data_IF_870482678240
#
_entry.id   IF_870482678240
#
_cell.length_a   1.000
_cell.length_b   1.000
_cell.length_c   1.000
_cell.angle_alpha   90.00
_cell.angle_beta   90.00
_cell.angle_gamma   90.00
#
_symmetry.space_group_name_H-M   'P 1'
#
loop_
_entity.id
_entity.type
_entity.pdbx_description
1 polymer ?
#
# COMPACT_ATOMS: atom_id res chain seq x y z
N UNK A 1 -12.87 17.96 -2.31
CA UNK A 1 -11.76 17.50 -1.55
C UNK A 1 -11.90 16.84 -0.07
N UNK A 2 -13.52 16.20 -0.15
CA UNK A 2 -14.25 15.45 1.27
C UNK A 2 -13.28 14.29 1.03
N UNK A 3 -12.19 13.33 1.12
CA UNK A 3 -11.57 12.69 1.37
C UNK A 3 -10.53 13.27 2.35
N UNK A 4 -10.01 14.55 2.10
CA UNK A 4 -9.05 14.84 3.38
C UNK A 4 -9.64 15.63 4.30
N UNK A 5 -11.47 15.75 4.40
CA UNK A 5 -11.39 16.44 5.36
C UNK A 5 -11.49 16.11 6.96
N UNK A 6 -11.16 17.05 7.81
CA UNK A 6 -10.97 16.74 9.18
C UNK A 6 -9.62 15.40 9.56
N UNK A 7 -9.47 14.61 8.80
CA UNK A 7 -7.89 13.55 8.90
C UNK A 7 -7.32 14.21 10.01
N UNK A 8 -6.44 15.24 9.41
CA UNK A 8 -5.68 15.52 10.65
C UNK A 8 -6.17 15.90 11.79
N UNK A 9 -7.33 16.41 12.23
CA UNK A 9 -7.97 17.12 13.55
C UNK A 9 -8.07 15.83 14.13
N UNK A 10 -8.80 14.93 13.52
CA UNK A 10 -9.06 13.41 14.33
C UNK A 10 -7.59 13.06 14.27
N UNK A 11 -6.56 12.79 13.69
CA UNK A 11 -5.49 12.21 13.95
C UNK A 11 -4.67 13.11 15.20
N UNK A 12 -4.97 14.58 15.39
CA UNK A 12 -3.83 15.20 16.54
C UNK A 12 -4.95 14.75 17.97
N UNK A 13 -6.33 14.73 17.93
CA UNK A 13 -7.38 14.28 19.08
C UNK A 13 -6.61 12.73 19.16
N UNK A 14 -6.16 11.89 18.39
CA UNK A 14 -5.81 10.75 19.02
C UNK A 14 -4.50 11.05 19.69
N UNK A 15 -3.74 11.73 19.01
CA UNK A 15 -2.04 11.76 20.05
C UNK A 15 -2.46 12.77 20.98
N UNK A 16 -3.51 13.26 21.47
CA UNK A 16 -3.41 13.93 22.86
C UNK A 16 -3.92 13.43 23.93
N UNK A 17 -5.13 12.72 23.21
CA UNK A 17 -6.40 11.77 23.88
C UNK A 17 -5.88 10.18 24.04
N UNK A 18 -6.04 9.59 22.89
CA UNK A 18 -6.13 8.27 23.07
C UNK A 18 -4.14 7.79 23.43
N UNK A 19 -3.23 8.50 22.66
CA UNK A 19 -1.97 8.13 22.94
C UNK A 19 -1.95 7.96 24.39
N UNK A 20 -1.93 9.36 24.68
CA UNK A 20 -1.30 9.64 26.34
C UNK A 20 -2.13 9.15 27.05
N UNK A 21 -3.50 9.03 27.24
CA UNK A 21 -4.75 8.40 28.60
C UNK A 21 -5.09 7.56 28.21
N UNK A 22 -5.87 7.29 26.84
CA UNK A 22 -6.39 5.83 26.47
C UNK A 22 -5.56 4.87 26.10
N UNK A 23 -3.95 4.23 26.27
CA UNK A 23 -3.23 3.54 25.14
C UNK A 23 -3.96 2.07 25.20
N UNK A 24 -4.92 2.18 26.34
CA UNK A 24 -4.97 0.25 26.02
C UNK A 24 -6.06 -0.06 25.38
N UNK A 25 -7.06 0.66 24.34
CA UNK A 25 -7.41 0.28 24.00
C UNK A 25 -7.64 -0.27 22.46
N UNK A 26 -9.00 -1.42 22.34
CA UNK A 26 -8.16 -2.55 21.26
C UNK A 26 -9.47 -2.75 20.32
N UNK A 27 -9.75 -3.17 19.40
CA UNK A 27 -10.75 -3.70 18.65
C UNK A 27 -10.33 -5.22 18.09
N UNK A 28 -11.17 -5.38 17.54
CA UNK A 28 -10.80 -6.93 16.87
C UNK A 28 -11.42 -7.83 15.44
N UNK A 29 -10.84 -7.60 15.04
CA UNK A 29 -11.03 -7.68 13.39
C UNK A 29 -10.27 -8.81 12.73
N UNK A 30 -11.05 -10.22 11.72
CA UNK A 30 -10.37 -11.47 11.33
C UNK A 30 -9.88 -12.03 12.25
N UNK A 31 -9.84 -12.46 13.57
CA UNK A 31 -9.56 -13.14 14.44
C UNK A 31 -7.78 -12.31 15.11
N UNK A 32 -7.76 -11.20 15.10
CA UNK A 32 -6.37 -10.45 14.95
C UNK A 32 -7.31 -9.04 16.02
N UNK A 33 -6.06 -8.78 17.02
CA UNK A 33 -6.36 -8.20 18.02
C UNK A 33 -5.98 -6.51 17.49
N UNK A 34 -6.26 -5.25 17.35
CA UNK A 34 -5.55 -4.56 17.05
C UNK A 34 -5.57 -3.53 18.13
N UNK A 35 -4.76 -2.48 18.18
CA UNK A 35 -4.90 -0.92 19.04
C UNK A 35 -5.58 -0.16 18.42
N UNK A 36 -6.64 0.64 18.76
CA UNK A 36 -7.32 2.24 18.48
C UNK A 36 -6.36 3.06 18.41
N UNK A 37 -5.48 3.24 17.97
CA UNK A 37 -4.08 4.03 17.81
C UNK A 37 -4.41 5.53 16.33
N UNK A 38 -3.45 6.37 16.43
CA UNK A 38 -3.68 7.53 15.13
C UNK A 38 -4.04 6.43 13.81
N UNK A 39 -3.39 5.76 13.81
CA UNK A 39 -3.84 4.95 12.45
C UNK A 39 -5.05 4.40 12.42
N UNK A 40 -5.62 3.78 13.58
CA UNK A 40 -7.30 4.07 13.16
C UNK A 40 -8.17 5.22 13.12
N UNK A 41 -8.03 5.66 14.08
CA UNK A 41 -8.27 7.35 13.47
C UNK A 41 -8.38 7.43 12.36
N UNK A 42 -7.21 7.46 11.59
CA UNK A 42 -6.76 7.63 10.04
C UNK A 42 -7.75 6.65 9.49
N UNK A 43 -8.08 5.50 9.13
CA UNK A 43 -8.83 4.54 8.73
C UNK A 43 -10.21 5.23 8.83
N UNK A 44 -10.76 5.48 10.04
CA UNK A 44 -11.94 5.71 10.26
C UNK A 44 -12.72 6.96 9.71
N UNK A 45 -11.93 8.01 9.92
CA UNK A 45 -11.91 9.15 9.01
C UNK A 45 -12.01 9.20 7.40
N UNK A 46 -11.35 8.27 6.88
CA UNK A 46 -11.22 8.29 5.11
C UNK A 46 -12.05 7.44 5.07
N UNK A 47 -13.35 6.46 5.87
CA UNK A 47 -14.37 5.77 5.98
C UNK A 47 -15.44 6.74 5.81
N UNK A 48 -15.31 7.67 6.68
CA UNK A 48 -16.44 8.42 6.65
C UNK A 48 -16.33 9.82 5.67
N UNK A 49 -15.12 10.14 4.89
CA UNK A 49 -15.13 11.11 4.29
C UNK A 49 -15.42 10.24 2.71
N UNK A 50 -15.60 9.38 2.96
CA UNK A 50 -15.96 8.24 1.59
C UNK A 50 -17.21 8.14 1.36
N UNK A 51 -17.88 7.89 2.45
CA UNK A 51 -19.62 7.32 2.70
C UNK A 51 -19.17 6.07 2.78
N UNK A 52 -18.17 5.15 3.73
CA UNK A 52 -18.06 3.92 3.74
C UNK A 52 -17.64 3.25 2.30
N UNK A 53 -17.54 4.02 1.31
CA UNK A 53 -16.74 3.50 -0.06
C UNK A 53 -15.73 2.38 0.02
N UNK A 54 -15.16 3.02 0.78
CA UNK A 54 -13.75 2.74 1.42
C UNK A 54 -13.83 1.19 2.15
N UNK A 55 -14.76 0.92 2.40
CA UNK A 55 -15.06 0.11 3.76
C UNK A 55 -15.58 -1.53 3.29
N UNK A 56 -14.40 -2.23 2.61
CA UNK A 56 -14.05 -3.05 1.84
C UNK A 56 -13.03 -3.71 2.00
N UNK A 57 -13.20 -5.25 1.88
CA UNK A 57 -12.19 -5.92 1.87
C UNK A 57 -11.21 -6.48 0.71
N UNK A 58 -9.79 -6.51 0.53
CA UNK A 58 -9.14 -6.50 -0.54
C UNK A 58 -9.75 -7.49 -1.89
N UNK A 59 -10.16 -8.63 -1.18
CA UNK A 59 -10.76 -9.96 -1.98
C UNK A 59 -11.80 -8.90 -2.84
N UNK A 60 -12.72 -8.16 -1.88
CA UNK A 60 -13.93 -8.04 -2.95
C UNK A 60 -13.94 -6.87 -4.26
N UNK A 61 -12.42 -5.92 -4.44
CA UNK A 61 -12.00 -5.47 -5.52
C UNK A 61 -11.64 -6.94 -6.80
N UNK A 62 -11.26 -8.18 -5.98
CA UNK A 62 -10.92 -8.85 -7.58
C UNK A 62 -11.74 -9.00 -8.54
N UNK A 63 -12.73 -9.17 -8.46
CA UNK A 63 -13.72 -9.41 -9.84
C UNK A 63 -13.51 -8.34 -10.06
N UNK A 64 -14.05 -6.95 -9.80
CA UNK A 64 -14.24 -5.85 -10.84
C UNK A 64 -13.15 -5.34 -11.53
N UNK A 65 -11.79 -5.45 -10.67
CA UNK A 65 -10.53 -5.27 -11.15
C UNK A 65 -10.48 -6.65 -12.52
N UNK A 66 -10.50 -7.58 -12.12
CA UNK A 66 -10.51 -8.92 -13.13
C UNK A 66 -11.54 -8.76 -14.32
N UNK A 67 -12.71 -7.95 -14.50
CA UNK A 67 -13.61 -7.83 -15.39
C UNK A 67 -13.64 -6.15 -16.06
N UNK A 68 -12.32 -5.73 -15.24
CA UNK A 68 -12.04 -4.29 -16.18
C UNK A 68 -13.24 -3.20 -15.73
N UNK A 69 -14.03 -3.42 -14.82
CA UNK A 69 -15.13 -2.09 -14.53
C UNK A 69 -14.30 -1.64 -13.49
N UNK A 70 -12.64 -1.22 -12.81
CA UNK A 70 -11.79 -1.02 -12.18
C UNK A 70 -10.92 -0.88 -12.64
N UNK A 71 -9.76 0.27 -12.78
CA UNK A 71 -8.39 0.15 -12.69
C UNK A 71 -8.12 -1.25 -11.62
N UNK A 72 -6.73 -1.69 -12.08
CA UNK A 72 -5.82 -2.54 -11.21
C UNK A 72 -4.88 -1.65 -10.00
N UNK A 73 -5.50 -1.91 -8.84
CA UNK A 73 -4.34 -1.42 -7.94
C UNK A 73 -3.66 -1.69 -7.56
N UNK A 74 -2.09 -1.32 -7.56
CA UNK A 74 -1.26 -1.54 -6.65
C UNK A 74 -0.23 -0.97 -5.80
N UNK A 75 -0.52 -0.91 -4.20
CA UNK A 75 -0.37 -0.11 -3.20
C UNK A 75 1.38 -0.74 -3.09
N UNK A 76 2.31 -0.22 -2.66
CA UNK A 76 3.54 -0.38 -2.24
C UNK A 76 4.23 0.15 -1.15
N UNK A 77 4.07 -0.37 0.19
CA UNK A 77 4.48 -0.09 1.39
C UNK A 77 5.84 -0.07 1.70
N UNK A 78 6.80 0.08 2.08
CA UNK A 78 8.12 -0.30 2.29
C UNK A 78 8.24 -0.99 3.72
N UNK A 79 9.20 -2.52 3.64
CA UNK A 79 9.12 -3.09 4.62
C UNK A 79 10.59 -2.58 5.73
N UNK A 80 10.32 -2.24 6.74
CA UNK A 80 11.32 -1.70 7.47
C UNK A 80 12.25 -2.80 7.89
N UNK A 81 12.15 -3.70 8.21
CA UNK A 81 13.01 -4.64 8.04
C UNK A 81 13.82 -4.89 7.63
N UNK A 82 14.32 -4.80 6.46
CA UNK A 82 14.89 -5.31 5.29
C UNK A 82 15.01 -4.21 4.10
N UNK A 83 14.05 -3.25 4.11
CA UNK A 83 14.05 -2.61 2.96
C UNK A 83 13.41 -2.60 1.36
N UNK A 84 12.46 -3.79 1.45
CA UNK A 84 12.25 -4.16 0.59
C UNK A 84 10.63 -3.58 0.38
N UNK A 85 10.24 -3.56 -0.77
CA UNK A 85 8.90 -3.22 -1.00
C UNK A 85 7.86 -4.23 -0.81
N UNK A 86 6.62 -4.13 0.05
CA UNK A 86 5.48 -5.11 0.57
C UNK A 86 4.25 -4.57 -1.02
N UNK A 87 4.24 -5.66 -1.61
CA UNK A 87 2.81 -5.12 -2.87
C UNK A 87 1.92 -5.64 -2.64
N UNK A 88 0.76 -4.93 -2.37
CA UNK A 88 -0.32 -5.56 -2.04
C UNK A 88 -1.26 -4.96 -3.48
N UNK A 89 -2.31 -5.60 -4.03
CA UNK A 89 -2.98 -5.98 -4.51
C UNK A 89 -4.27 -7.36 -4.19
N UNK A 90 -5.23 -6.37 -5.02
CA UNK A 90 -6.81 -7.91 -4.99
C UNK A 90 -6.05 -8.98 -6.10
N UNK A 91 -5.23 -8.93 -6.87
CA UNK A 91 -4.62 -9.36 -7.87
C UNK A 91 -3.55 -10.13 -7.18
N UNK A 92 -3.05 -11.72 -8.13
CA UNK A 92 -2.05 -12.23 -8.07
C UNK A 92 -0.96 -11.28 -9.03
N UNK A 93 0.08 -10.82 -8.01
CA UNK A 93 1.11 -10.07 -9.27
C UNK A 93 2.53 -10.22 -8.50
N UNK A 94 2.38 -11.78 -8.49
CA UNK A 94 4.09 -12.24 -7.98
C UNK A 94 5.14 -11.62 -9.04
N UNK A 95 4.61 -11.66 -9.87
CA UNK A 95 5.16 -11.54 -11.37
C UNK A 95 6.40 -9.88 -11.07
N UNK A 96 5.83 -9.16 -10.49
CA UNK A 96 6.49 -7.69 -9.91
C UNK A 96 7.53 -8.05 -8.94
N UNK A 97 7.52 -9.09 -8.49
CA UNK A 97 8.57 -9.64 -7.17
C UNK A 97 10.09 -10.02 -7.77
N UNK A 98 10.31 -10.24 -8.91
CA UNK A 98 10.77 -10.78 -9.84
C UNK A 98 11.98 -9.76 -10.06
N UNK A 99 13.45 -10.37 -10.28
CA UNK A 99 13.76 -9.16 -10.76
C UNK A 99 14.84 -10.01 -11.82
N UNK A 100 14.84 -9.23 -13.29
CA UNK A 100 14.60 -10.51 -14.30
C UNK A 100 15.87 -10.22 -14.86
N UNK A 101 16.90 -9.55 -14.54
CA UNK A 101 17.90 -8.55 -14.96
C UNK A 101 19.30 -9.68 -14.24
N UNK A 102 18.72 -10.70 -13.46
CA UNK A 102 19.81 -11.35 -12.52
C UNK A 102 19.87 -12.57 -12.92
N UNK A 103 20.24 -13.12 -14.06
CA UNK A 103 20.58 -14.59 -15.05
C UNK A 103 21.46 -14.78 -14.08
N UNK A 104 22.02 -14.69 -13.44
CA UNK A 104 23.93 -15.27 -13.16
C UNK A 104 23.62 -15.20 -11.72
N UNK A 105 22.94 -15.34 -10.57
CA UNK A 105 23.16 -15.18 -9.07
C UNK A 105 22.49 -16.54 -8.34
N UNK A 106 22.60 -17.26 -8.40
CA UNK A 106 22.67 -18.66 -7.42
C UNK A 106 21.74 -18.60 -5.97
N UNK A 107 21.96 -17.07 -6.07
CA UNK A 107 20.92 -16.79 -4.50
C UNK A 107 19.55 -16.36 -4.39
N UNK A 108 18.62 -16.76 -4.62
CA UNK A 108 16.94 -17.06 -4.36
C UNK A 108 16.72 -15.45 -3.74
N UNK A 109 17.67 -14.90 -2.71
CA UNK A 109 17.46 -13.90 -2.03
C UNK A 109 17.22 -12.58 -2.39
N UNK A 110 17.08 -12.35 -3.74
CA UNK A 110 17.38 -10.90 -4.05
C UNK A 110 16.02 -10.41 -4.85
N UNK A 111 15.16 -10.88 -4.30
CA UNK A 111 13.12 -10.19 -5.06
C UNK A 111 13.62 -8.91 -4.20
N UNK A 112 13.46 -7.68 -4.72
CA UNK A 112 13.05 -6.65 -4.38
C UNK A 112 11.53 -5.77 -3.92
N UNK A 113 10.78 -6.64 -3.90
CA UNK A 113 9.20 -6.82 -3.09
C UNK A 113 9.00 -7.87 -3.42
N UNK A 114 8.19 -8.09 -1.96
CA UNK A 114 7.51 -9.06 -1.86
C UNK A 114 5.81 -9.01 -1.76
N UNK A 115 5.46 -9.73 -2.47
CA UNK A 115 3.71 -10.23 -2.43
C UNK A 115 3.09 -10.19 -1.24
N UNK A 116 2.16 -9.39 -0.88
CA UNK A 116 1.24 -9.50 0.09
C UNK A 116 0.31 -10.51 0.27
N UNK A 117 -0.04 -11.02 -0.54
CA UNK A 117 -1.50 -11.84 -0.68
C UNK A 117 -0.73 -13.50 -1.23
N UNK A 118 0.85 -13.67 -1.61
CA UNK A 118 1.23 -14.71 -1.11
C UNK A 118 1.98 -15.24 0.42
N UNK A 119 2.39 -13.81 0.31
CA UNK A 119 3.04 -14.16 1.73
C UNK A 119 1.78 -14.24 3.02
N UNK A 120 1.56 -13.92 2.91
CA UNK A 120 -0.26 -13.56 4.57
C UNK A 120 -1.25 -14.51 4.27
N UNK A 121 -1.17 -15.36 3.06
CA UNK A 121 -1.70 -16.76 2.74
C UNK A 121 -2.41 -17.26 3.90
N UNK A 122 -1.86 -17.26 4.83
CA UNK A 122 -2.55 -18.19 6.34
C UNK A 122 -2.79 -17.15 6.91
N UNK A 123 -2.49 -16.06 7.12
CA UNK A 123 -3.29 -14.86 8.10
C UNK A 123 -4.04 -14.48 7.40
N UNK A 124 -5.02 -14.89 6.68
CA UNK A 124 -5.92 -14.03 5.86
C UNK A 124 -5.80 -12.67 5.10
N UNK A 125 -5.22 -12.62 4.35
CA UNK A 125 -4.98 -11.85 3.21
C UNK A 125 -5.76 -11.17 2.70
N UNK A 126 -6.58 -11.93 2.04
CA UNK A 126 -7.93 -11.81 1.17
C UNK A 126 -8.48 -10.88 2.41
N UNK A 127 -8.85 -11.09 3.61
CA UNK A 127 -9.78 -10.37 4.39
C UNK A 127 -9.40 -9.19 4.83
N UNK A 128 -7.86 -8.44 4.35
CA UNK A 128 -7.14 -7.05 4.65
C UNK A 128 -8.72 -6.05 4.49
N UNK A 129 -8.57 -5.23 5.03
CA UNK A 129 -9.23 -3.90 4.86
C UNK A 129 -8.36 -2.85 3.82
N UNK A 130 -9.39 -2.44 3.08
CA UNK A 130 -8.48 -1.51 1.89
C UNK A 130 -7.78 -0.09 2.50
N UNK A 131 -8.59 0.07 3.20
CA UNK A 131 -8.28 1.39 4.49
C UNK A 131 -6.98 1.52 5.16
N UNK A 132 -6.64 -0.61 5.55
CA UNK A 132 -5.39 -0.67 6.14
C UNK A 132 -4.05 -0.66 5.41
N UNK A 133 -4.40 -0.89 3.64
CA UNK A 133 -3.43 -1.27 2.70
C UNK A 133 -2.94 0.72 2.43
N UNK A 134 -4.04 1.46 2.61
CA UNK A 134 -3.81 2.78 2.05
C UNK A 134 -2.98 3.28 3.49
N UNK A 135 -3.08 3.11 4.52
CA UNK A 135 -2.34 3.12 5.70
C UNK A 135 -1.17 2.94 5.55
N UNK A 136 -0.92 1.61 5.23
CA UNK A 136 0.41 0.82 5.26
C UNK A 136 1.08 1.89 4.22
N UNK A 137 0.81 2.37 3.12
CA UNK A 137 1.45 3.21 2.28
C UNK A 137 1.18 4.61 2.74
N UNK A 138 0.74 4.92 3.51
CA UNK A 138 0.96 6.25 4.33
C UNK A 138 1.45 7.01 5.50
N UNK A 139 2.19 5.59 5.72
CA UNK A 139 2.44 5.91 7.13
C UNK A 139 3.64 6.41 7.38
N UNK A 140 3.79 8.06 7.73
CA UNK A 140 4.51 8.53 7.88
C UNK A 140 5.28 8.77 8.87
N UNK A 141 6.75 8.66 9.29
CA UNK A 141 7.18 8.32 10.77
C UNK A 141 6.78 9.70 11.59
N UNK A 142 6.59 9.78 12.87
CA UNK A 142 5.91 10.39 14.10
C UNK A 142 4.65 11.28 14.11
N UNK A 143 3.42 10.94 12.76
CA UNK A 143 2.44 11.59 12.51
C UNK A 143 1.99 9.92 12.84
N UNK A 144 2.20 8.68 12.10
CA UNK A 144 1.23 7.63 12.45
C UNK A 144 2.47 6.04 12.72
N UNK A 145 2.01 5.67 13.91
CA UNK A 145 2.63 4.49 13.99
C UNK A 145 2.83 3.53 13.09
N UNK A 146 4.25 3.05 13.13
CA UNK A 146 4.37 1.41 12.09
C UNK A 146 3.53 0.43 12.12
N UNK A 147 3.16 0.57 10.81
CA UNK A 147 2.71 -0.78 11.14
C UNK A 147 2.78 -2.53 11.37
N UNK A 148 2.41 -2.90 12.33
CA UNK A 148 2.73 -4.39 12.63
C UNK A 148 2.15 -5.50 11.63
N UNK A 149 2.50 -6.24 10.98
CA UNK A 149 2.00 -7.47 10.64
C UNK A 149 2.28 -8.63 11.11
N UNK A 150 1.16 -9.39 11.06
CA UNK A 150 1.29 -10.89 12.09
C UNK A 150 2.35 -11.73 11.36
N UNK A 151 3.63 -11.86 11.17
CA UNK A 151 4.49 -12.69 10.67
C UNK A 151 5.55 -12.68 11.30
N UNK A 152 6.24 -14.10 11.41
CA UNK A 152 7.49 -14.57 12.20
C UNK A 152 8.77 -14.44 10.85
N UNK A 153 9.69 -13.89 11.36
CA UNK A 153 10.14 -12.74 12.37
C UNK A 153 8.70 -11.45 11.64
N UNK A 154 7.91 -10.69 12.93
CA UNK A 154 7.29 -9.62 12.91
C UNK A 154 7.65 -8.79 11.74
N UNK A 155 7.35 -8.46 10.50
CA UNK A 155 7.29 -7.38 9.30
C UNK A 155 6.34 -6.01 10.15
N UNK A 156 7.61 -5.00 9.68
CA UNK A 156 7.00 -3.35 10.18
C UNK A 156 6.79 -2.91 9.53
N UNK A 157 6.06 -2.18 8.60
CA UNK A 157 5.64 -1.35 7.30
C UNK A 157 5.28 -0.08 7.50
N UNK A 158 6.39 0.31 6.39
CA UNK A 158 5.54 2.20 6.54
C UNK A 158 5.61 2.74 5.02
N UNK A 159 5.66 4.37 5.00
CA UNK A 159 5.47 4.70 3.90
C UNK A 159 5.77 3.97 2.93
N UNK A 160 5.24 4.27 1.37
CA UNK A 160 6.07 3.92 0.09
C UNK A 160 6.94 4.78 -0.61
N UNK A 161 7.11 6.20 0.10
CA UNK A 161 8.16 7.15 -0.51
C UNK A 161 9.31 6.94 0.22
N UNK A 162 9.67 5.64 1.10
CA UNK A 162 10.80 5.07 1.29
C UNK A 162 11.47 4.70 -0.24
N UNK A 163 10.45 4.16 -0.80
CA UNK A 163 11.27 3.20 -1.88
C UNK A 163 10.68 3.53 -3.18
N UNK A 164 9.58 3.96 -3.51
CA UNK A 164 8.65 4.02 -4.44
C UNK A 164 7.53 5.25 -4.28
N UNK A 165 7.86 6.16 -4.19
CA UNK A 165 6.83 7.14 -3.79
C UNK A 165 5.60 7.33 -4.76
N UNK A 166 6.27 7.03 -6.23
CA UNK A 166 4.84 7.49 -7.52
C UNK A 166 5.20 6.11 -7.59
N UNK A 167 5.21 4.87 -7.53
CA UNK A 167 5.35 3.40 -8.46
C UNK A 167 5.90 3.38 -9.37
N UNK A 168 6.72 4.33 -9.87
CA UNK A 168 7.36 4.19 -10.93
C UNK A 168 7.94 2.78 -10.99
N UNK A 169 8.72 2.35 -10.05
CA UNK A 169 9.56 0.97 -9.95
C UNK A 169 8.17 -0.40 -10.93
N UNK A 170 7.57 -0.21 -9.83
CA UNK A 170 6.25 -1.61 -9.94
C UNK A 170 5.72 -1.07 -11.64
N UNK A 171 5.46 0.57 -12.04
CA UNK A 171 4.75 0.56 -13.27
C UNK A 171 5.84 -0.18 -14.56
N UNK A 172 7.04 0.60 -14.67
CA UNK A 172 8.15 0.08 -15.07
C UNK A 172 8.26 -1.61 -15.56
N UNK A 173 8.55 -2.38 -14.19
CA UNK A 173 8.67 -4.00 -14.11
C UNK A 173 7.18 -4.21 -15.12
N UNK A 174 5.79 -3.61 -14.58
CA UNK A 174 5.00 -4.34 -14.90
C UNK A 174 4.74 -4.09 -17.23
N UNK A 175 5.34 -2.56 -17.18
CA UNK A 175 5.78 -2.70 -18.83
C UNK A 175 6.51 -3.81 -19.51
N UNK A 176 7.60 -4.11 -18.79
CA UNK A 176 8.51 -4.84 -18.91
C UNK A 176 8.00 -6.32 -19.37
N UNK A 177 7.07 -6.67 -18.25
CA UNK A 177 6.37 -8.16 -18.41
C UNK A 177 5.50 -7.79 -18.79
N UNK A 178 4.74 -7.16 -19.59
CA UNK A 178 3.91 -7.28 -20.39
C UNK A 178 4.28 -6.47 -22.17
N UNK A 179 5.09 -6.24 -22.34
CA UNK A 179 5.74 -5.29 -23.36
C UNK A 179 5.42 -5.87 -24.50
N UNK A 180 5.45 -7.46 -24.87
CA UNK A 180 5.11 -8.00 -26.18
C UNK A 180 3.27 -7.73 -26.19
N UNK A 181 2.88 -8.18 -25.10
CA UNK A 181 1.41 -8.08 -25.29
C UNK A 181 0.71 -6.81 -25.69
N UNK A 182 2.00 -5.43 -25.21
CA UNK A 182 1.49 -4.18 -25.14
C UNK A 182 1.73 -3.66 -26.75
N UNK A 183 2.40 -4.42 -27.13
CA UNK A 183 2.84 -3.96 -28.46
C UNK A 183 2.13 -4.64 -29.72
N UNK A 184 1.65 -5.58 -29.24
CA UNK A 184 0.71 -6.54 -30.00
C UNK A 184 -0.58 -5.96 -30.07
N UNK A 185 -1.39 -5.69 -28.92
CA UNK A 185 -2.76 -5.40 -28.43
C UNK A 185 -2.98 -3.60 -27.69
N UNK A 186 -1.86 -2.87 -28.31
CA UNK A 186 -2.31 -1.43 -28.18
C UNK A 186 -1.48 -0.76 -28.94
N UNK A 187 -1.90 0.84 -28.74
CA UNK A 187 -1.07 2.01 -29.32
C UNK A 187 -0.36 2.39 -28.70
N UNK A 188 -0.01 2.53 -27.39
CA UNK A 188 1.10 3.00 -26.61
C UNK A 188 0.81 2.51 -25.23
N UNK A 189 1.26 3.56 -24.53
CA UNK A 189 1.74 3.69 -22.93
C UNK A 189 1.38 5.06 -22.67
N UNK A 190 0.70 5.43 -21.69
CA UNK A 190 0.22 7.03 -21.34
C UNK A 190 0.63 6.62 -19.75
N UNK A 191 1.57 7.35 -19.32
CA UNK A 191 2.04 7.66 -17.97
C UNK A 191 1.57 8.52 -17.18
N UNK A 192 0.74 8.66 -16.56
CA UNK A 192 0.01 10.14 -15.42
C UNK A 192 0.88 9.76 -14.05
N UNK A 193 1.91 10.70 -13.70
CA UNK A 193 2.08 11.42 -12.54
C UNK A 193 1.23 12.05 -11.62
N UNK A 194 0.61 11.92 -10.59
CA UNK A 194 0.08 12.80 -9.51
C UNK A 194 1.05 13.03 -8.48
N UNK A 195 0.97 14.68 -8.14
CA UNK A 195 2.15 15.01 -7.59
C UNK A 195 1.27 15.96 -6.62
N UNK A 196 1.60 16.27 -5.13
CA UNK A 196 1.05 17.62 -4.45
C UNK A 196 1.77 18.88 -4.42
N UNK A 197 2.63 18.84 -5.18
CA UNK A 197 3.60 19.82 -5.81
C UNK A 197 3.94 20.33 -6.94
N UNK A 198 4.02 21.58 -7.04
CA UNK A 198 4.67 21.54 -8.42
C UNK A 198 5.81 21.40 -8.51
N UNK A 199 7.13 20.64 -9.35
CA UNK A 199 8.44 21.06 -9.53
C UNK A 199 8.59 22.21 -10.44
N UNK A 200 9.04 23.71 -9.80
CA UNK A 200 9.66 24.36 -10.72
C UNK A 200 10.66 23.76 -11.59
N UNK A 201 10.47 23.26 -12.49
CA UNK A 201 11.84 23.18 -13.48
C UNK A 201 12.45 24.38 -13.94
N UNK A 202 13.46 24.73 -13.44
CA UNK A 202 14.84 25.83 -14.09
C UNK A 202 15.27 24.89 -14.84
N UNK A 203 14.65 25.89 -16.45
CA UNK A 203 15.09 25.55 -17.60
C UNK A 203 16.58 26.76 -17.26
N UNK A 204 17.15 26.27 -17.26
CA UNK A 204 18.80 27.46 -17.45
C UNK A 204 18.47 27.05 -19.30
N UNK A 205 18.66 28.39 -19.82
CA UNK A 205 18.62 28.98 -20.95
C UNK A 205 20.37 28.84 -21.75
#
# INVERSE_FOLDING_TARGET
NDMAKDILNRVAFYVSVNDMLLRLQTFDDNGFTYRKDRGYAFEKQLNENTRGYLNRRLNEYYLPEYNSEIPMLIINPTIVNNGKRLIISPQPISYLSYNRNQKNIKNDYLTESIEFKRFFKNQGADDLQFTSALRMSSTFPYVMPIVHLPSDPEFKVMDAGLRDNFGVKNSIKFLYTFKKWIEENTSGVVFIQIRDSQKKQKIDK
#
